data_IF_238372628463
#
_entry.id   IF_238372628463
#
_cell.length_a   1.000
_cell.length_b   1.000
_cell.length_c   1.000
_cell.angle_alpha   90.00
_cell.angle_beta   90.00
_cell.angle_gamma   90.00
#
_symmetry.space_group_name_H-M   'P 1'
#
loop_
_entity.id
_entity.type
_entity.pdbx_description
1 polymer ?
#
# COMPACT_ATOMS: atom_id res chain seq x y z
N UNK A 1 -4.93 8.67 -6.84
CA UNK A 1 -5.73 8.77 -6.00
C UNK A 1 -5.03 8.50 -4.69
N UNK A 2 -4.36 8.98 -3.86
CA UNK A 2 -3.78 7.70 -2.57
C UNK A 2 -5.35 7.99 -1.25
N UNK A 3 -5.35 7.10 -0.98
CA UNK A 3 -5.77 7.10 0.83
C UNK A 3 -5.25 5.97 1.65
N UNK A 4 -5.09 6.99 2.69
CA UNK A 4 -4.52 6.88 3.85
C UNK A 4 -5.61 6.36 4.96
N UNK A 5 -5.76 4.99 5.63
CA UNK A 5 -6.19 5.04 6.96
C UNK A 5 -5.56 4.28 7.34
N UNK A 6 -5.82 4.95 8.94
CA UNK A 6 -5.33 3.99 10.17
C UNK A 6 -5.73 2.58 10.35
N UNK A 7 -5.63 1.80 10.75
CA UNK A 7 -5.84 0.42 10.99
C UNK A 7 -5.09 -0.56 12.24
N UNK A 8 -5.51 0.14 13.94
CA UNK A 8 -5.16 -0.15 14.91
C UNK A 8 -3.48 1.01 14.98
N UNK A 9 -2.35 -0.01 15.23
CA UNK A 9 -1.24 0.51 15.35
C UNK A 9 -0.54 0.51 14.10
N UNK A 10 -1.34 0.46 12.96
CA UNK A 10 -0.25 0.37 11.18
C UNK A 10 -1.93 1.44 10.80
N UNK A 11 -0.46 1.85 9.59
CA UNK A 11 -1.39 2.62 8.49
C UNK A 11 -1.18 2.23 6.77
N UNK A 12 -2.29 2.31 6.80
CA UNK A 12 -2.60 1.34 5.32
C UNK A 12 -2.48 2.91 4.49
N UNK A 13 -1.80 2.70 3.46
CA UNK A 13 -1.94 3.45 2.07
C UNK A 13 -2.39 2.77 1.03
N UNK A 14 -3.17 3.31 0.39
CA UNK A 14 -3.69 2.72 -0.98
C UNK A 14 -3.94 3.65 -2.36
N UNK A 15 -3.47 3.10 -3.34
CA UNK A 15 -3.48 4.03 -4.39
C UNK A 15 -3.85 3.19 -6.02
N UNK A 16 -5.13 4.36 -6.25
CA UNK A 16 -6.29 3.79 -7.06
C UNK A 16 -5.69 4.80 -8.47
N UNK A 17 -5.36 4.63 -9.49
CA UNK A 17 -4.97 4.81 -10.90
C UNK A 17 -6.07 4.19 -12.18
N UNK A 18 -6.44 4.77 -12.89
CA UNK A 18 -7.46 4.26 -13.89
C UNK A 18 -6.35 3.61 -15.07
N UNK A 19 -6.86 2.16 -15.22
CA UNK A 19 -5.66 1.53 -16.15
C UNK A 19 -4.33 0.88 -15.17
N UNK A 20 -4.77 0.94 -14.30
CA UNK A 20 -3.61 0.32 -13.33
C UNK A 20 -4.53 -0.95 -12.24
N UNK A 21 -3.94 -1.62 -11.74
CA UNK A 21 -4.43 -2.48 -10.42
C UNK A 21 -4.06 -1.63 -9.31
N UNK A 22 -5.28 -1.52 -8.37
CA UNK A 22 -5.39 -0.92 -7.25
C UNK A 22 -3.87 -1.65 -6.47
N UNK A 23 -2.99 -0.18 -5.71
CA UNK A 23 -2.12 -1.21 -4.69
C UNK A 23 -2.24 -0.95 -3.64
N UNK A 24 -1.60 -1.78 -2.72
CA UNK A 24 -1.67 -1.41 -1.40
C UNK A 24 -0.90 -1.52 -0.25
N UNK A 25 -0.35 -1.08 1.24
CA UNK A 25 1.07 -1.17 1.90
C UNK A 25 0.21 -0.59 2.88
N UNK A 26 0.57 -1.33 4.25
CA UNK A 26 0.78 -1.20 5.12
C UNK A 26 2.16 -0.85 6.06
N UNK A 27 2.42 0.15 6.72
CA UNK A 27 3.43 0.74 7.79
C UNK A 27 3.01 1.01 8.72
N UNK A 28 4.20 1.51 9.75
CA UNK A 28 4.29 1.33 10.81
C UNK A 28 3.51 3.27 11.42
N UNK A 29 4.24 4.14 10.28
CA UNK A 29 4.16 5.53 10.51
C UNK A 29 2.82 5.48 9.02
N UNK A 30 2.20 7.10 9.40
CA UNK A 30 1.78 7.80 8.77
C UNK A 30 2.08 8.62 7.27
N UNK A 31 3.62 9.03 8.27
CA UNK A 31 4.88 9.71 7.07
C UNK A 31 4.90 8.68 6.43
N UNK A 32 5.43 7.53 6.29
CA UNK A 32 5.76 6.31 5.78
C UNK A 32 4.50 6.15 4.52
N UNK A 33 3.61 5.79 5.16
CA UNK A 33 2.36 5.88 4.31
C UNK A 33 2.16 7.04 3.37
N UNK A 34 2.41 7.88 3.91
CA UNK A 34 2.27 9.24 2.35
C UNK A 34 3.04 9.58 1.74
N UNK A 35 4.64 9.25 1.71
CA UNK A 35 5.72 9.58 1.14
C UNK A 35 5.68 8.31 0.20
N UNK A 36 5.32 6.84 0.58
CA UNK A 36 4.96 5.88 -0.41
C UNK A 36 3.96 5.79 -1.35
N UNK A 37 2.47 6.25 -0.84
CA UNK A 37 1.56 6.73 -1.51
C UNK A 37 1.83 7.51 -2.61
N UNK A 38 2.47 8.65 -2.37
CA UNK A 38 3.02 9.62 -3.50
C UNK A 38 3.94 9.55 -4.64
N UNK A 39 4.49 8.43 -3.87
CA UNK A 39 5.87 7.62 -4.79
C UNK A 39 5.12 7.26 -5.87
N UNK A 40 4.38 5.60 -5.43
CA UNK A 40 3.62 5.29 -6.35
C UNK A 40 2.68 5.79 -7.15
N UNK A 41 1.66 6.85 -6.66
CA UNK A 41 1.02 7.94 -7.57
C UNK A 41 2.04 8.79 -8.76
N UNK A 42 2.63 9.39 -8.30
CA UNK A 42 4.21 10.09 -9.04
C UNK A 42 4.61 9.18 -10.45
N UNK A 43 4.78 7.78 -10.15
CA UNK A 43 5.52 6.55 -10.52
C UNK A 43 4.36 6.03 -11.79
N UNK A 44 3.02 6.21 -11.38
CA UNK A 44 1.61 5.17 -12.28
C UNK A 44 1.34 6.72 -13.13
N UNK A 45 1.44 8.11 -12.51
CA UNK A 45 1.12 8.85 -13.36
C UNK A 45 2.18 9.28 -14.26
N UNK A 46 3.85 9.17 -14.25
CA UNK A 46 4.97 8.72 -15.32
C UNK A 46 5.14 7.99 -15.97
N UNK A 47 4.07 6.68 -15.89
CA UNK A 47 3.82 5.66 -16.54
C UNK A 47 5.30 4.59 -16.51
N UNK A 48 6.18 5.06 -15.76
CA UNK A 48 7.24 4.78 -15.24
C UNK A 48 6.97 3.39 -14.24
N UNK A 49 5.55 3.34 -13.50
CA UNK A 49 5.34 2.41 -12.72
C UNK A 49 5.53 0.91 -13.06
N UNK A 50 6.01 -0.04 -12.88
CA UNK A 50 6.78 -1.33 -12.69
C UNK A 50 5.64 -1.91 -11.73
N UNK A 51 5.40 -2.79 -11.79
CA UNK A 51 4.73 -3.91 -11.19
C UNK A 51 5.84 -5.01 -10.56
N UNK A 52 6.46 -4.20 -9.63
CA UNK A 52 7.26 -4.79 -8.65
C UNK A 52 6.28 -5.26 -7.21
N UNK A 53 5.45 -5.36 -7.37
CA UNK A 53 4.66 -5.65 -5.93
C UNK A 53 4.49 -6.85 -5.70
N UNK A 54 4.49 -7.57 -6.35
CA UNK A 54 4.67 -8.95 -6.24
C UNK A 54 5.73 -9.22 -5.05
N UNK A 55 6.69 -8.68 -5.12
CA UNK A 55 7.73 -8.71 -3.50
C UNK A 55 6.67 -8.66 -2.54
N UNK A 56 6.49 -7.52 -2.54
CA UNK A 56 5.35 -6.60 -1.54
C UNK A 56 4.25 -7.09 -0.93
N UNK A 57 3.32 -7.68 -1.90
CA UNK A 57 2.58 -8.38 -1.50
C UNK A 57 2.64 -9.76 -0.90
N UNK A 58 3.41 -9.95 -0.41
CA UNK A 58 3.42 -11.21 0.43
C UNK A 58 3.50 -10.63 2.05
N UNK A 59 4.35 -9.45 2.13
CA UNK A 59 4.31 -9.22 3.46
C UNK A 59 3.05 -8.27 4.03
N UNK A 60 2.20 -8.12 2.95
CA UNK A 60 0.72 -7.71 3.56
C UNK A 60 -0.32 -8.71 3.67
N UNK A 61 0.14 -10.10 3.20
CA UNK A 61 -0.67 -11.26 2.88
C UNK A 61 -0.33 -11.35 5.06
N UNK A 62 1.35 -11.57 4.54
CA UNK A 62 1.51 -12.56 6.38
C UNK A 62 0.94 -11.38 7.17
N UNK A 63 0.76 -10.29 7.29
CA UNK A 63 -0.02 -8.86 8.09
C UNK A 63 -0.99 -9.56 8.28
N UNK A 64 -1.90 -9.22 7.27
CA UNK A 64 -3.16 -9.78 7.21
C UNK A 64 -3.88 -11.42 7.77
N UNK A 65 -3.15 -12.26 7.42
CA UNK A 65 -3.22 -13.42 8.50
C UNK A 65 -3.13 -13.38 9.35
N UNK A 66 -2.56 -12.84 10.19
CA UNK A 66 -2.05 -12.37 11.89
C UNK A 66 -3.20 -11.80 12.55
N UNK A 67 -4.28 -11.00 11.67
CA UNK A 67 -5.12 -10.50 11.65
C UNK A 67 -6.70 -11.25 11.73
N UNK A 68 -6.79 -12.50 10.62
CA UNK A 68 -7.72 -13.56 10.57
C UNK A 68 -7.32 -14.37 11.36
N UNK A 69 -7.08 -14.42 12.35
CA UNK A 69 -6.91 -15.52 13.55
C UNK A 69 -6.92 -15.03 15.20
N UNK A 70 -8.10 -14.55 15.28
CA UNK A 70 -8.16 -14.37 16.86
C UNK A 70 -7.91 -15.12 17.56
N UNK A 71 -6.60 -16.14 18.10
CA UNK A 71 -6.85 -17.14 19.15
C UNK A 71 -7.72 -16.71 20.57
#
# INVERSE_FOLDING_TARGET
MAYISQRGAYWRAEVRRRGYEPVYRSFDTKQQAQQWARRVESEMDSGAYVDRTEAERTTLRQALERYRHPG
#
